data_IF_269407706446
#
_entry.id   IF_269407706446
#
_cell.length_a   1.000
_cell.length_b   1.000
_cell.length_c   1.000
_cell.angle_alpha   90.00
_cell.angle_beta   90.00
_cell.angle_gamma   90.00
#
_symmetry.space_group_name_H-M   'P 1'
#
loop_
_entity.id
_entity.type
_entity.pdbx_description
1 polymer ?
#
# COMPACT_ATOMS: atom_id res chain seq x y z
N UNK A 1 -97.19 -28.74 -0.87
CA UNK A 1 -97.63 -26.84 -0.80
C UNK A 1 -96.12 -26.98 -0.80
N UNK A 2 -94.90 -26.42 -1.57
CA UNK A 2 -94.01 -26.11 -1.03
C UNK A 2 -93.55 -24.23 -0.69
N UNK A 3 -93.47 -23.91 0.32
CA UNK A 3 -92.78 -22.13 0.98
C UNK A 3 -92.34 -22.45 2.36
N UNK A 4 -91.00 -22.40 3.08
CA UNK A 4 -90.20 -21.17 2.02
C UNK A 4 -89.28 -21.79 3.02
N UNK A 5 -87.94 -21.98 2.27
CA UNK A 5 -86.47 -21.57 3.13
C UNK A 5 -85.79 -20.79 2.63
N UNK A 6 -85.78 -19.55 2.34
CA UNK A 6 -84.97 -18.74 1.74
C UNK A 6 -84.22 -17.02 2.61
N UNK A 7 -84.68 -17.67 4.12
CA UNK A 7 -84.55 -16.05 4.95
C UNK A 7 -82.85 -16.73 5.74
N UNK A 8 -82.49 -17.75 5.94
CA UNK A 8 -81.21 -18.19 6.39
C UNK A 8 -80.00 -17.70 5.45
N UNK A 9 -79.65 -18.03 4.30
CA UNK A 9 -78.78 -17.63 3.28
C UNK A 9 -78.50 -16.25 3.66
N UNK A 10 -79.49 -15.11 3.59
CA UNK A 10 -79.32 -13.61 3.91
C UNK A 10 -78.48 -13.44 4.97
N UNK A 11 -78.36 -14.08 6.34
CA UNK A 11 -77.97 -13.67 7.47
C UNK A 11 -76.63 -14.31 7.45
N UNK A 12 -76.44 -15.60 7.13
CA UNK A 12 -75.09 -16.09 6.72
C UNK A 12 -74.28 -15.71 5.98
N UNK A 13 -74.76 -15.03 4.49
CA UNK A 13 -73.82 -13.78 3.86
C UNK A 13 -73.44 -12.95 4.49
N UNK A 14 -74.17 -11.89 5.19
CA UNK A 14 -73.74 -11.30 6.01
C UNK A 14 -72.37 -11.42 7.09
N UNK A 15 -72.95 -12.30 8.09
CA UNK A 15 -71.85 -13.37 8.64
C UNK A 15 -70.71 -13.73 7.99
N UNK A 16 -70.94 -13.69 6.91
CA UNK A 16 -69.25 -14.41 6.43
C UNK A 16 -68.87 -13.23 5.47
N UNK A 17 -69.71 -12.41 5.59
CA UNK A 17 -68.84 -10.83 4.93
C UNK A 17 -68.04 -9.97 5.91
N UNK A 18 -69.03 -10.04 6.98
CA UNK A 18 -68.20 -9.43 8.30
C UNK A 18 -67.11 -10.13 8.45
N UNK A 19 -67.38 -11.58 8.63
CA UNK A 19 -66.30 -12.36 9.21
C UNK A 19 -64.86 -12.01 8.35
N UNK A 20 -65.15 -12.26 6.96
CA UNK A 20 -64.08 -11.80 5.93
C UNK A 20 -63.45 -10.56 5.97
N UNK A 21 -64.44 -9.52 6.18
CA UNK A 21 -63.92 -7.80 6.49
C UNK A 21 -63.16 -7.47 7.48
N UNK A 22 -63.46 -8.54 8.81
CA UNK A 22 -62.60 -8.33 9.67
C UNK A 22 -61.40 -8.72 9.83
N UNK A 23 -61.41 -10.31 9.10
CA UNK A 23 -60.46 -11.23 9.41
C UNK A 23 -59.03 -10.58 8.07
N UNK A 24 -59.31 -9.72 6.90
CA UNK A 24 -58.72 -9.12 5.81
C UNK A 24 -58.20 -7.88 6.68
N UNK A 25 -58.92 -6.53 7.35
CA UNK A 25 -58.51 -5.80 8.09
C UNK A 25 -57.73 -6.42 9.20
N UNK A 26 -57.87 -7.17 9.65
CA UNK A 26 -56.84 -7.67 10.53
C UNK A 26 -55.16 -8.36 9.81
N UNK A 27 -55.58 -9.20 8.86
CA UNK A 27 -54.52 -9.23 8.15
C UNK A 27 -53.69 -7.66 7.53
N UNK A 28 -53.88 -6.97 7.60
CA UNK A 28 -53.77 -6.08 6.77
C UNK A 28 -52.83 -5.18 7.78
N UNK A 29 -53.54 -5.48 9.04
CA UNK A 29 -52.91 -4.10 9.91
C UNK A 29 -51.59 -4.51 10.45
N UNK A 30 -52.03 -6.19 10.98
CA UNK A 30 -50.34 -6.84 11.43
C UNK A 30 -49.45 -6.30 10.07
N UNK A 31 -49.51 -6.98 8.79
CA UNK A 31 -48.60 -6.94 7.86
C UNK A 31 -48.28 -5.30 7.97
N UNK A 32 -49.17 -3.98 8.26
CA UNK A 32 -48.66 -2.79 8.36
C UNK A 32 -48.33 -2.46 9.55
N UNK A 33 -48.02 -2.66 10.77
CA UNK A 33 -47.72 -2.52 11.72
C UNK A 33 -45.67 -3.25 11.35
N UNK A 34 -45.71 -4.62 11.11
CA UNK A 34 -44.30 -4.66 10.79
C UNK A 34 -43.39 -4.02 9.50
N UNK A 35 -44.38 -3.68 8.92
CA UNK A 35 -43.80 -2.98 7.59
C UNK A 35 -43.39 -1.24 7.98
N UNK A 36 -44.18 -1.08 9.39
CA UNK A 36 -44.03 0.51 9.76
C UNK A 36 -43.08 0.10 10.62
N UNK A 37 -43.05 -0.41 11.54
CA UNK A 37 -42.00 -0.92 12.16
C UNK A 37 -40.35 -0.64 11.94
N UNK A 38 -40.13 -1.50 10.65
CA UNK A 38 -39.18 -1.70 10.33
C UNK A 38 -38.60 -0.39 9.33
N UNK A 39 -39.60 0.60 8.76
CA UNK A 39 -39.49 1.75 8.21
C UNK A 39 -38.93 2.76 9.37
N UNK A 40 -39.50 2.57 10.63
CA UNK A 40 -39.06 3.20 11.80
C UNK A 40 -37.35 3.06 12.32
N UNK A 41 -37.32 1.92 12.29
CA UNK A 41 -36.11 1.02 12.68
C UNK A 41 -34.48 1.62 11.43
N UNK A 42 -34.96 1.63 10.39
CA UNK A 42 -34.39 2.00 9.06
C UNK A 42 -33.76 3.25 9.39
N UNK A 43 -34.67 4.52 9.46
CA UNK A 43 -35.11 5.86 10.01
C UNK A 43 -34.21 6.26 11.38
N UNK A 44 -34.67 5.46 12.24
CA UNK A 44 -33.63 5.69 13.07
C UNK A 44 -32.42 5.64 13.42
N UNK A 45 -32.26 4.29 12.67
CA UNK A 45 -30.50 4.00 12.34
C UNK A 45 -29.96 5.17 11.36
N UNK A 46 -30.48 5.90 10.32
CA UNK A 46 -29.89 6.96 9.81
C UNK A 46 -29.99 7.98 10.48
N UNK A 47 -31.16 8.11 11.57
CA UNK A 47 -30.57 9.57 12.33
C UNK A 47 -29.42 9.44 13.24
N UNK A 48 -29.14 8.08 13.70
CA UNK A 48 -27.84 8.32 14.49
C UNK A 48 -26.83 7.85 13.84
N UNK A 49 -26.65 7.47 12.26
CA UNK A 49 -25.77 7.57 11.77
C UNK A 49 -25.24 9.14 11.28
N UNK A 50 -26.59 10.03 11.27
CA UNK A 50 -26.55 11.30 10.95
C UNK A 50 -25.73 12.19 12.27
N UNK A 51 -26.26 11.50 13.34
CA UNK A 51 -25.91 12.24 14.80
C UNK A 51 -23.82 11.61 15.16
N UNK A 52 -23.85 10.78 14.54
CA UNK A 52 -22.68 9.85 14.86
C UNK A 52 -21.55 10.77 14.06
N UNK A 53 -22.05 11.00 12.49
CA UNK A 53 -21.10 12.07 12.16
C UNK A 53 -21.13 13.56 12.28
N UNK A 54 -22.20 13.95 13.27
CA UNK A 54 -21.85 15.17 13.81
C UNK A 54 -20.68 15.11 14.92
N UNK A 55 -21.30 14.00 15.53
CA UNK A 55 -20.00 13.45 16.93
C UNK A 55 -18.57 13.52 16.83
N UNK A 56 -18.15 12.38 15.24
CA UNK A 56 -17.09 12.72 15.32
C UNK A 56 -16.37 14.28 14.62
N UNK A 57 -17.04 14.78 13.60
CA UNK A 57 -16.72 16.23 13.44
C UNK A 57 -16.72 17.16 14.58
N UNK A 58 -17.31 17.15 15.78
CA UNK A 58 -16.73 17.75 17.49
C UNK A 58 -16.08 17.35 17.78
N UNK A 59 -16.19 16.06 17.73
CA UNK A 59 -14.65 15.39 18.56
C UNK A 59 -13.41 15.72 18.13
N UNK A 60 -13.49 15.82 16.77
CA UNK A 60 -12.48 16.58 15.61
C UNK A 60 -11.93 17.81 16.02
N UNK A 61 -12.57 18.59 16.51
CA UNK A 61 -12.66 19.93 16.98
C UNK A 61 -12.08 19.67 18.11
N UNK A 62 -12.17 19.19 19.15
CA UNK A 62 -11.47 18.67 20.36
C UNK A 62 -10.76 18.44 20.50
N UNK A 63 -10.46 17.24 19.54
CA UNK A 63 -9.01 16.78 19.44
C UNK A 63 -7.75 17.53 18.63
N UNK A 64 -8.20 18.58 18.10
CA UNK A 64 -7.30 19.30 17.23
C UNK A 64 -7.25 20.45 18.21
N UNK A 65 -7.57 20.48 19.36
CA UNK A 65 -7.46 21.57 20.74
C UNK A 65 -7.90 22.82 19.98
N UNK A 66 -9.06 23.06 19.26
CA UNK A 66 -9.68 24.37 19.16
C UNK A 66 -10.64 24.75 19.87
N UNK A 67 -11.32 23.67 21.03
CA UNK A 67 -11.96 23.84 22.22
C UNK A 67 -11.86 22.99 23.53
N UNK A 68 -12.11 23.18 24.26
CA UNK A 68 -12.14 22.12 25.60
C UNK A 68 -12.97 21.33 25.62
N UNK A 69 -14.32 21.37 25.34
CA UNK A 69 -15.38 20.85 25.35
C UNK A 69 -16.57 20.85 24.43
N UNK A 70 -17.47 20.13 23.94
CA UNK A 70 -18.64 20.31 22.89
C UNK A 70 -19.66 19.40 23.30
N UNK A 71 -20.95 20.05 22.87
CA UNK A 71 -22.14 18.79 23.36
C UNK A 71 -22.70 18.33 21.58
N UNK A 72 -22.64 16.72 21.86
CA UNK A 72 -23.17 16.28 21.24
C UNK A 72 -24.85 15.52 21.56
N UNK A 73 -25.88 15.08 20.10
CA UNK A 73 -26.84 14.50 20.28
C UNK A 73 -26.94 13.35 19.12
N UNK A 74 -27.34 12.49 19.08
CA UNK A 74 -27.44 11.36 18.76
C UNK A 74 -29.06 10.76 18.10
N UNK A 75 -29.73 11.86 18.65
CA UNK A 75 -31.19 12.10 18.20
C UNK A 75 -31.74 10.62 18.75
N UNK A 76 -32.96 9.96 18.70
CA UNK A 76 -33.83 9.08 19.29
C UNK A 76 -32.72 7.63 19.33
N UNK A 77 -32.29 7.00 20.34
CA UNK A 77 -31.61 6.03 20.52
C UNK A 77 -32.52 4.83 20.94
N UNK A 78 -33.91 5.39 21.32
CA UNK A 78 -34.78 4.63 22.75
C UNK A 78 -34.84 3.14 21.59
N UNK A 79 -35.13 1.88 22.05
CA UNK A 79 -35.06 0.82 21.00
C UNK A 79 -34.18 0.08 20.39
N UNK A 80 -32.75 1.07 20.39
CA UNK A 80 -31.57 0.06 20.25
C UNK A 80 -30.49 0.27 21.33
N UNK A 81 -29.35 -0.41 21.43
CA UNK A 81 -28.17 -0.48 22.55
C UNK A 81 -27.61 0.13 21.99
N UNK A 82 -26.90 1.58 22.54
CA UNK A 82 -25.93 2.20 22.97
C UNK A 82 -25.02 1.59 23.91
N UNK A 83 -23.86 1.54 23.17
CA UNK A 83 -22.53 1.22 24.65
C UNK A 83 -21.20 1.79 23.73
N UNK A 84 -21.17 1.97 25.27
CA UNK A 84 -19.32 2.67 24.44
C UNK A 84 -17.90 1.24 25.27
N UNK A 85 -17.20 0.74 24.17
CA UNK A 85 -16.38 0.00 24.70
C UNK A 85 -14.91 0.55 24.36
N UNK A 86 -14.04 0.49 25.57
CA UNK A 86 -12.87 1.75 25.61
C UNK A 86 -11.57 0.64 24.89
N UNK A 87 -11.81 -0.92 24.85
CA UNK A 87 -10.65 -1.97 23.76
C UNK A 87 -11.43 -2.46 23.32
N UNK A 88 -12.24 -1.82 22.35
CA UNK A 88 -12.57 -2.04 21.15
C UNK A 88 -12.08 -1.32 20.13
N UNK A 89 -11.32 -2.32 19.14
CA UNK A 89 -10.24 -1.89 18.03
C UNK A 89 -8.92 -1.52 18.18
N UNK A 90 -8.36 -2.12 17.69
CA UNK A 90 -6.53 -1.75 17.95
C UNK A 90 -6.06 -0.68 16.71
N UNK A 91 -5.28 -0.11 17.03
CA UNK A 91 -4.36 0.30 16.04
C UNK A 91 -2.89 -0.01 16.34
N UNK A 92 -1.89 -0.72 15.17
CA UNK A 92 -0.43 -0.63 15.66
C UNK A 92 0.15 -0.10 14.31
N UNK A 93 1.08 1.01 15.17
CA UNK A 93 1.82 1.76 14.01
C UNK A 93 3.37 1.05 13.78
N UNK A 94 3.88 0.63 12.87
CA UNK A 94 4.99 0.07 12.79
C UNK A 94 6.08 0.85 11.68
N UNK A 95 7.34 0.94 12.06
CA UNK A 95 8.43 1.57 11.26
C UNK A 95 8.94 0.64 11.17
N UNK A 96 9.35 0.17 9.83
CA UNK A 96 10.52 -1.32 9.96
C UNK A 96 11.61 -0.77 8.89
N UNK A 97 12.86 -1.61 8.89
CA UNK A 97 13.97 -1.12 8.13
C UNK A 97 14.27 -2.57 7.48
N UNK A 98 15.11 -2.73 6.54
CA UNK A 98 15.76 -4.00 6.56
C UNK A 98 16.48 -4.84 8.07
N UNK A 99 16.75 -4.14 8.55
CA UNK A 99 17.60 -4.45 9.71
C UNK A 99 16.13 -4.80 11.15
N UNK A 100 14.82 -4.29 10.78
CA UNK A 100 13.61 -4.82 11.92
C UNK A 100 12.81 -3.73 11.63
N UNK A 101 12.39 -4.39 13.15
CA UNK A 101 11.02 -3.46 13.53
C UNK A 101 12.27 -1.92 13.98
N UNK A 102 12.43 -0.77 13.76
CA UNK A 102 12.39 0.52 14.15
C UNK A 102 12.02 1.41 15.11
N UNK A 103 10.35 1.24 15.09
CA UNK A 103 9.65 1.57 15.75
C UNK A 103 8.35 0.92 16.03
N UNK A 104 7.97 1.15 17.29
CA UNK A 104 6.20 0.26 17.42
C UNK A 104 5.64 1.17 17.98
N UNK A 105 4.22 1.37 18.03
CA UNK A 105 3.41 1.82 19.27
C UNK A 105 2.00 1.53 18.81
N UNK A 106 1.35 0.92 19.65
CA UNK A 106 -0.43 0.56 19.79
C UNK A 106 -1.13 1.36 20.57
N UNK A 107 -2.51 1.05 20.24
CA UNK A 107 -3.46 2.38 21.21
C UNK A 107 -4.64 1.43 21.23
N UNK A 108 -5.42 1.65 21.87
CA UNK A 108 -6.90 1.00 21.48
C UNK A 108 -7.80 2.63 21.27
N UNK A 109 -8.10 1.98 20.09
CA UNK A 109 -9.10 3.17 19.43
C UNK A 109 -10.57 3.42 20.38
N UNK A 110 -10.87 2.53 21.47
CA UNK A 110 -12.49 2.62 21.76
C UNK A 110 -13.51 2.64 20.71
N UNK A 111 -14.41 2.17 20.92
CA UNK A 111 -15.61 2.09 20.04
C UNK A 111 -17.19 2.59 20.69
N UNK A 112 -17.78 3.27 20.16
CA UNK A 112 -18.93 3.74 20.64
C UNK A 112 -19.89 3.09 19.32
N UNK A 113 -21.02 2.28 19.92
CA UNK A 113 -21.56 1.06 19.26
C UNK A 113 -23.17 1.40 19.50
N UNK A 114 -23.81 1.81 18.44
CA UNK A 114 -25.36 1.70 18.35
C UNK A 114 -25.67 0.21 17.47
N UNK A 115 -26.54 -0.57 18.21
CA UNK A 115 -27.05 -1.62 17.64
C UNK A 115 -28.31 -1.45 17.52
N UNK A 116 -29.02 -1.14 16.36
CA UNK A 116 -30.49 -1.45 15.97
C UNK A 116 -31.04 -2.70 15.62
N UNK A 117 -32.10 -2.74 14.63
CA UNK A 117 -32.71 -4.12 14.99
C UNK A 117 -32.16 -4.78 13.27
N UNK A 118 -31.56 -3.94 12.14
CA UNK A 118 -31.58 -3.78 10.89
C UNK A 118 -29.85 -3.56 10.77
N UNK A 119 -29.41 -2.85 11.93
CA UNK A 119 -28.35 -2.15 11.40
C UNK A 119 -27.42 -1.97 12.77
N UNK A 120 -26.01 -1.56 12.59
CA UNK A 120 -25.44 -1.38 13.43
C UNK A 120 -24.42 -0.01 12.69
N UNK A 121 -24.22 0.94 13.72
CA UNK A 121 -23.77 2.08 13.88
C UNK A 121 -22.50 2.53 14.48
N UNK A 122 -20.97 2.50 14.41
CA UNK A 122 -20.18 2.57 15.00
C UNK A 122 -19.20 3.78 14.98
N UNK A 123 -18.85 4.07 16.01
CA UNK A 123 -17.62 5.43 16.12
C UNK A 123 -16.52 5.17 16.97
N UNK A 124 -15.88 4.67 15.32
CA UNK A 124 -14.16 3.77 15.97
C UNK A 124 -13.08 5.11 14.86
N UNK A 125 -12.15 5.28 15.98
CA UNK A 125 -10.68 6.22 15.31
C UNK A 125 -10.86 7.17 14.58
N UNK A 126 -11.96 8.20 15.27
CA UNK A 126 -12.61 8.93 14.32
C UNK A 126 -13.36 9.28 12.92
N UNK A 127 -13.38 7.90 12.65
CA UNK A 127 -14.40 7.59 11.42
C UNK A 127 -15.94 7.00 12.06
N UNK A 128 -16.55 6.68 11.07
CA UNK A 128 -17.98 6.18 11.10
C UNK A 128 -18.19 4.93 10.13
N UNK A 129 -18.90 3.72 11.20
CA UNK A 129 -19.07 2.76 10.37
C UNK A 129 -20.05 2.23 10.75
N UNK A 130 -21.02 1.49 9.47
CA UNK A 130 -22.19 0.86 9.33
C UNK A 130 -21.84 -0.97 8.99
N UNK A 131 -22.69 -1.46 9.88
CA UNK A 131 -22.83 -2.89 9.63
C UNK A 131 -24.17 -3.27 9.65
N UNK A 132 -24.03 -4.06 8.38
CA UNK A 132 -25.33 -4.55 7.72
C UNK A 132 -25.25 -6.31 7.82
N UNK A 133 -25.80 -7.11 8.62
CA UNK A 133 -25.34 -8.48 8.54
C UNK A 133 -23.98 -8.89 8.66
N UNK A 134 -22.77 -9.05 7.50
CA UNK A 134 -21.43 -9.37 8.11
C UNK A 134 -20.78 -8.16 7.38
N UNK A 135 -21.31 -7.34 6.60
CA UNK A 135 -20.78 -6.08 5.47
C UNK A 135 -20.38 -5.04 6.13
N UNK A 136 -19.29 -4.88 6.40
CA UNK A 136 -19.15 -2.98 7.27
C UNK A 136 -18.93 -2.55 6.00
N UNK A 137 -19.17 -0.93 6.28
CA UNK A 137 -19.16 0.13 5.25
C UNK A 137 -18.21 1.20 5.81
N UNK A 138 -17.63 1.86 4.98
CA UNK A 138 -17.43 3.47 5.81
C UNK A 138 -18.82 4.65 5.31
N UNK A 139 -19.12 5.35 6.58
CA UNK A 139 -20.81 6.39 6.35
C UNK A 139 -20.01 7.29 6.36
N UNK A 140 -18.85 7.78 7.16
CA UNK A 140 -17.50 8.93 7.65
C UNK A 140 -15.92 8.67 7.95
N UNK A 141 -15.81 8.87 6.98
CA UNK A 141 -13.82 8.67 6.54
C UNK A 141 -13.34 9.33 8.45
N UNK A 142 -12.33 8.49 8.90
CA UNK A 142 -11.20 9.42 9.57
C UNK A 142 -10.29 10.17 9.18
N UNK A 143 -10.02 10.92 10.10
CA UNK A 143 -8.85 12.11 9.85
C UNK A 143 -7.42 11.35 9.38
N UNK A 144 -7.54 10.70 8.18
CA UNK A 144 -6.06 10.58 7.34
C UNK A 144 -5.73 11.65 6.24
N UNK A 145 -4.36 12.25 6.33
CA UNK A 145 -4.15 13.22 5.24
C UNK A 145 -2.77 12.69 4.36
N UNK A 146 -3.03 12.27 3.49
CA UNK A 146 -1.24 12.29 2.45
C UNK A 146 -1.59 12.83 1.42
N UNK A 147 -0.48 13.61 1.61
CA UNK A 147 -0.29 14.69 0.59
C UNK A 147 1.33 14.48 -0.14
N UNK A 148 1.51 14.47 -1.47
CA UNK A 148 2.58 14.29 -1.79
C UNK A 148 3.73 13.10 -1.29
N UNK A 149 4.19 13.55 -0.01
CA UNK A 149 4.90 13.05 0.70
C UNK A 149 4.88 12.55 1.97
N UNK A 150 3.74 13.49 2.71
CA UNK A 150 3.66 13.56 3.98
C UNK A 150 2.30 12.85 4.10
N UNK A 151 2.31 12.21 5.27
CA UNK A 151 1.21 11.61 6.03
C UNK A 151 1.13 11.97 7.31
N UNK A 152 -0.43 12.69 7.74
CA UNK A 152 -1.04 13.30 8.38
C UNK A 152 -1.65 12.27 9.48
N UNK A 153 -1.34 11.30 10.27
CA UNK A 153 -2.82 10.53 11.15
C UNK A 153 -3.16 10.92 11.91
N UNK A 154 -4.03 11.92 13.00
CA UNK A 154 -4.39 12.31 14.08
C UNK A 154 -5.29 10.95 14.34
N UNK A 155 -4.70 10.11 15.32
CA UNK A 155 -5.73 8.74 15.63
C UNK A 155 -6.58 9.80 16.71
N UNK A 156 -7.63 9.08 16.82
CA UNK A 156 -8.79 9.57 17.73
C UNK A 156 -9.21 8.67 18.57
N UNK A 157 -8.68 8.83 20.29
CA UNK A 157 -9.02 7.36 21.10
C UNK A 157 -10.20 7.97 21.58
N UNK A 158 -11.39 7.31 21.92
CA UNK A 158 -12.78 7.27 22.77
C UNK A 158 -12.49 6.81 24.45
N UNK A 159 -12.70 7.49 25.15
CA UNK A 159 -12.76 6.87 26.74
C UNK A 159 -14.41 7.50 27.27
N UNK A 160 -14.64 6.74 28.41
CA UNK A 160 -15.74 7.63 28.69
C UNK A 160 -16.61 6.91 30.34
N UNK A 161 -17.26 7.35 31.08
CA UNK A 161 -17.41 6.96 32.59
C UNK A 161 -18.56 5.61 32.36
N UNK A 162 -19.51 5.49 31.12
CA UNK A 162 -20.55 4.40 31.17
C UNK A 162 -21.08 3.72 30.08
N UNK A 163 -20.41 2.49 30.32
CA UNK A 163 -20.75 1.34 29.38
C UNK A 163 -22.09 1.56 28.73
N UNK A 164 -23.22 2.31 28.79
CA UNK A 164 -24.86 1.81 28.40
C UNK A 164 -25.13 3.17 28.59
N UNK A 165 -25.59 3.98 27.63
CA UNK A 165 -26.28 5.09 27.99
C UNK A 165 -27.42 5.35 27.66
N UNK A 166 -28.51 5.60 28.72
CA UNK A 166 -30.14 5.45 28.25
C UNK A 166 -30.61 6.55 27.07
N UNK A 167 -29.85 7.27 27.02
CA UNK A 167 -29.83 8.65 26.20
C UNK A 167 -28.84 8.88 25.15
N UNK A 168 -29.24 9.63 24.21
CA UNK A 168 -27.66 9.30 22.79
C UNK A 168 -27.09 11.20 22.84
N UNK A 169 -27.54 11.79 23.98
CA UNK A 169 -27.03 13.70 24.65
C UNK A 169 -25.97 13.06 25.08
N UNK A 170 -25.01 14.10 25.26
CA UNK A 170 -23.79 14.17 25.84
C UNK A 170 -22.93 15.61 26.44
N UNK A 171 -21.75 15.32 26.47
CA UNK A 171 -20.61 16.28 25.70
C UNK A 171 -19.20 15.11 25.89
N UNK A 172 -18.32 15.49 24.79
CA UNK A 172 -17.35 15.47 24.30
C UNK A 172 -16.31 16.39 25.11
N UNK A 173 -15.19 15.93 26.03
CA UNK A 173 -14.51 16.31 26.44
C UNK A 173 -12.28 16.11 25.79
N UNK A 174 -12.12 17.24 26.17
CA UNK A 174 -10.48 17.29 25.67
C UNK A 174 -9.72 16.53 27.19
N UNK A 175 -9.24 14.91 26.70
CA UNK A 175 -8.24 14.84 27.76
C UNK A 175 -6.90 14.62 27.42
N UNK A 176 -6.54 14.42 26.36
CA UNK A 176 -5.15 14.41 25.89
C UNK A 176 -5.30 14.74 24.34
N UNK A 177 -4.30 15.84 23.60
CA UNK A 177 -4.56 15.95 22.23
C UNK A 177 -3.15 16.53 22.07
N UNK A 178 -2.58 16.07 20.91
CA UNK A 178 -1.53 16.30 20.35
C UNK A 178 -0.58 15.78 20.68
N UNK A 179 -0.42 14.30 21.11
CA UNK A 179 0.89 13.57 21.80
C UNK A 179 1.04 12.84 20.47
N UNK A 180 2.53 13.31 20.25
CA UNK A 180 3.51 12.44 19.19
C UNK A 180 3.58 11.35 19.49
N UNK A 181 3.37 9.89 19.01
CA UNK A 181 3.30 9.02 18.61
C UNK A 181 5.23 8.03 18.74
N UNK A 182 5.45 9.36 17.67
CA UNK A 182 6.94 9.10 17.89
C UNK A 182 8.05 9.94 17.81
N UNK A 183 8.31 10.27 19.03
CA UNK A 183 9.16 11.54 19.45
C UNK A 183 10.45 11.23 18.68
N UNK A 184 10.96 9.86 18.59
CA UNK A 184 12.42 9.82 18.56
C UNK A 184 12.97 9.20 17.45
N UNK A 185 11.82 9.15 16.57
CA UNK A 185 12.14 8.87 14.99
C UNK A 185 12.31 9.91 14.25
N UNK A 186 13.09 9.97 13.52
CA UNK A 186 13.66 11.16 12.61
C UNK A 186 12.50 11.55 11.46
N UNK A 187 12.35 12.68 11.14
CA UNK A 187 11.73 13.66 10.22
C UNK A 187 12.10 14.28 9.28
N UNK A 188 12.51 14.39 8.20
CA UNK A 188 12.23 13.25 7.56
C UNK A 188 12.22 11.71 7.72
N UNK A 189 11.60 10.91 7.23
CA UNK A 189 12.44 9.46 7.07
C UNK A 189 13.22 8.69 6.51
N UNK A 190 14.91 8.33 6.86
CA UNK A 190 15.52 8.15 5.75
C UNK A 190 15.22 7.19 4.86
N UNK A 191 14.49 5.56 5.44
CA UNK A 191 14.69 4.71 4.73
C UNK A 191 13.18 3.50 5.51
N UNK A 192 13.27 2.63 5.06
CA UNK A 192 12.31 1.63 5.35
C UNK A 192 10.91 1.87 4.86
N UNK A 193 9.52 1.09 5.69
CA UNK A 193 8.10 1.35 5.33
C UNK A 193 7.90 1.24 6.88
N UNK A 194 6.51 1.76 6.49
CA UNK A 194 5.61 2.20 7.62
C UNK A 194 4.09 2.06 7.38
N UNK A 195 3.74 0.93 8.47
CA UNK A 195 2.88 0.11 8.40
C UNK A 195 1.69 0.54 9.64
N UNK A 196 0.52 0.68 8.84
CA UNK A 196 -0.51 1.01 9.65
C UNK A 196 -1.49 -0.23 10.14
N UNK A 197 -1.82 -0.94 11.08
CA UNK A 197 -2.48 -1.73 11.45
C UNK A 197 -3.65 -1.48 11.96
N UNK A 198 -4.74 -1.90 11.33
CA UNK A 198 -6.22 -1.94 12.37
C UNK A 198 -6.78 -3.17 12.42
N UNK A 199 -6.77 -3.77 13.64
CA UNK A 199 -7.84 -4.93 14.21
C UNK A 199 -8.83 -3.79 14.84
N UNK A 200 -9.87 -4.97 13.52
CA UNK A 200 -11.44 -4.04 14.15
C UNK A 200 -12.75 -5.27 13.50
N UNK A 201 -13.94 -5.28 13.87
CA UNK A 201 -15.06 -5.33 13.55
C UNK A 201 -15.77 -4.80 12.20
N UNK A 202 -15.17 -3.89 11.93
CA UNK A 202 -15.30 -2.84 10.92
C UNK A 202 -13.83 -3.18 9.81
N UNK A 203 -13.16 -3.74 9.99
CA UNK A 203 -12.02 -4.12 9.27
C UNK A 203 -12.40 -4.33 7.26
N UNK A 204 -13.41 -4.57 7.03
CA UNK A 204 -13.81 -4.62 5.62
C UNK A 204 -14.15 -2.26 5.38
N UNK A 205 -14.34 -1.95 6.19
CA UNK A 205 -14.43 -0.49 6.19
C UNK A 205 -13.35 0.28 5.95
N UNK A 206 -12.30 -0.26 6.75
CA UNK A 206 -11.04 0.37 7.10
C UNK A 206 -10.29 0.08 5.72
N UNK A 207 -10.44 -1.13 5.23
CA UNK A 207 -9.80 -1.48 4.10
C UNK A 207 -10.35 -0.76 2.76
N UNK A 208 -11.74 -0.33 2.42
CA UNK A 208 -12.24 0.37 1.82
C UNK A 208 -11.64 1.80 2.04
N UNK A 209 -11.23 2.35 3.12
CA UNK A 209 -10.72 3.43 3.63
C UNK A 209 -9.43 3.48 2.68
N UNK A 210 -8.74 2.63 3.32
CA UNK A 210 -7.41 3.22 3.01
C UNK A 210 -7.12 2.36 1.58
N UNK A 211 -7.85 2.18 0.69
CA UNK A 211 -7.94 1.57 -0.88
C UNK A 211 -8.29 2.71 -1.14
N UNK A 212 -9.17 3.38 -1.49
CA UNK A 212 -9.45 4.73 -1.79
C UNK A 212 -8.64 5.83 -1.44
N UNK A 213 -7.93 6.01 -0.65
CA UNK A 213 -7.21 6.88 0.12
C UNK A 213 -5.71 6.70 0.88
N UNK A 214 -4.95 5.87 0.87
CA UNK A 214 -4.11 5.67 1.11
C UNK A 214 -2.72 5.77 0.12
N UNK A 215 -3.71 5.00 -1.08
CA UNK A 215 -3.08 5.10 -2.59
C UNK A 215 -2.08 4.17 -2.47
N UNK A 216 -1.23 3.08 -1.26
CA UNK A 216 -0.69 2.21 -1.26
C UNK A 216 -1.13 0.86 -1.10
N UNK A 217 0.10 -0.33 -0.52
CA UNK A 217 -0.22 -1.57 -0.70
C UNK A 217 -1.09 -1.68 0.59
N UNK A 218 -2.35 -2.07 0.21
CA UNK A 218 -3.50 -2.42 1.47
C UNK A 218 -3.89 -3.52 1.05
N UNK A 219 -3.94 -4.34 2.20
CA UNK A 219 -4.44 -6.06 2.71
C UNK A 219 -5.13 -5.45 3.76
N UNK A 220 -6.35 -6.87 3.67
CA UNK A 220 -7.25 -7.53 4.42
C UNK A 220 -6.88 -8.76 4.67
N UNK A 221 -6.84 -9.49 6.88
CA UNK A 221 -6.84 -10.75 6.98
C UNK A 221 -8.58 -10.95 7.59
N UNK A 222 -9.25 -11.81 6.62
CA UNK A 222 -10.55 -11.69 7.27
C UNK A 222 -10.44 -12.52 8.39
N UNK A 223 -9.19 -13.35 8.61
CA UNK A 223 -9.49 -14.49 10.32
C UNK A 223 -9.00 -13.73 11.13
N UNK A 224 -8.18 -12.83 10.94
CA UNK A 224 -7.56 -12.00 12.10
C UNK A 224 -8.25 -10.69 12.24
N UNK A 225 -9.38 -10.14 11.52
CA UNK A 225 -10.04 -9.12 11.20
C UNK A 225 -9.28 -7.76 11.71
N UNK A 226 -8.38 -7.87 10.13
CA UNK A 226 -6.98 -6.87 9.99
C UNK A 226 -7.21 -6.00 8.36
N UNK A 227 -7.01 -5.24 8.71
CA UNK A 227 -7.00 -4.18 7.28
C UNK A 227 -5.52 -3.64 7.66
N UNK A 228 -4.35 -3.23 6.68
CA UNK A 228 -3.35 -2.97 6.97
C UNK A 228 -2.58 -2.27 5.74
N UNK A 229 -2.09 -0.97 5.82
CA UNK A 229 -1.60 0.22 4.47
C UNK A 229 -0.54 -0.11 5.02
N UNK A 230 0.81 -0.19 3.97
CA UNK A 230 1.57 0.24 3.94
C UNK A 230 2.74 1.06 3.12
N UNK A 231 3.47 2.36 3.41
CA UNK A 231 3.61 2.93 2.61
C UNK A 231 5.38 3.26 3.52
N UNK A 232 6.46 3.13 1.87
CA UNK A 232 7.51 3.01 1.73
C UNK A 232 8.32 4.53 1.56
N UNK A 233 9.23 4.19 2.48
CA UNK A 233 9.82 5.82 2.45
C UNK A 233 10.74 5.68 0.99
N UNK A 234 11.22 6.32 0.07
CA UNK A 234 12.00 6.01 -0.83
C UNK A 234 13.37 6.65 -0.42
N UNK A 235 13.80 5.47 -1.16
CA UNK A 235 15.43 5.75 -0.82
C UNK A 235 15.97 5.93 -2.13
N UNK A 236 16.86 7.31 -1.73
CA UNK A 236 17.69 7.80 -2.47
C UNK A 236 19.51 7.14 -2.54
N UNK A 237 20.05 6.51 -4.08
CA UNK A 237 21.20 6.07 -3.78
C UNK A 237 21.95 7.05 -4.81
N UNK A 238 22.86 7.64 -4.71
CA UNK A 238 23.87 8.45 -5.24
C UNK A 238 24.49 7.40 -6.29
N UNK A 239 24.32 7.94 -7.39
CA UNK A 239 25.43 7.50 -8.79
C UNK A 239 27.41 8.36 -8.55
N UNK A 240 27.09 8.95 -7.32
CA UNK A 240 28.33 9.66 -7.58
C UNK A 240 30.07 9.12 -7.77
N UNK A 241 29.96 7.47 -7.22
CA UNK A 241 31.22 6.67 -7.66
C UNK A 241 30.87 5.64 -8.58
N UNK A 242 32.15 5.16 -9.22
CA UNK A 242 31.89 4.35 -10.34
C UNK A 242 31.37 2.87 -9.10
N UNK A 243 31.52 2.96 -8.14
CA UNK A 243 31.31 1.55 -7.31
C UNK A 243 31.05 1.72 -6.31
N UNK A 244 30.19 1.40 -5.23
CA UNK A 244 29.75 0.96 -4.10
C UNK A 244 29.14 -0.76 -3.59
N UNK A 245 29.79 -0.48 -2.54
CA UNK A 245 29.99 -2.38 -2.21
C UNK A 245 29.14 -2.02 -0.68
N UNK A 246 28.44 -3.26 -0.49
CA UNK A 246 27.52 -3.45 0.53
C UNK A 246 28.76 -4.10 1.87
N UNK A 247 29.92 -5.04 1.27
CA UNK A 247 30.52 -5.73 1.65
C UNK A 247 31.80 -4.62 2.88
N UNK A 248 32.07 -4.92 3.77
CA UNK A 248 33.48 -3.94 4.51
C UNK A 248 34.57 -4.80 4.17
N UNK A 249 34.75 -5.94 3.11
CA UNK A 249 35.71 -6.91 3.00
C UNK A 249 36.77 -5.57 1.98
N UNK A 250 38.13 -5.76 2.38
CA UNK A 250 39.00 -4.99 1.65
C UNK A 250 40.41 -5.83 1.14
N UNK A 251 39.86 -7.61 1.29
CA UNK A 251 40.35 -8.68 0.20
C UNK A 251 39.81 -9.08 -1.47
N UNK A 252 39.42 -7.74 -1.75
CA UNK A 252 38.70 -7.93 -3.04
C UNK A 252 40.16 -7.22 -3.87
N UNK A 253 39.80 -7.72 -5.33
CA UNK A 253 40.87 -7.17 -6.14
C UNK A 253 40.22 -6.21 -6.98
N UNK A 254 39.98 -4.64 -7.18
CA UNK A 254 39.40 -3.45 -7.47
C UNK A 254 40.55 -2.68 -8.51
N UNK A 255 40.16 -2.72 -9.25
CA UNK A 255 40.98 -1.45 -10.71
C UNK A 255 40.89 0.17 -10.26
N UNK A 256 40.25 0.37 -9.04
CA UNK A 256 39.87 1.46 -8.45
C UNK A 256 41.14 2.13 -7.32
N UNK A 257 40.91 3.16 -7.37
CA UNK A 257 41.50 4.10 -6.20
C UNK A 257 40.93 4.24 -5.02
N UNK A 258 41.21 3.99 -3.41
CA UNK A 258 40.23 3.69 -2.44
C UNK A 258 39.39 4.74 -2.55
N UNK A 259 39.58 6.10 -2.96
CA UNK A 259 38.81 7.17 -2.83
C UNK A 259 37.70 7.30 -3.81
N UNK A 260 37.70 6.17 -5.06
CA UNK A 260 36.81 6.17 -6.33
C UNK A 260 35.70 5.34 -6.06
N UNK A 261 35.53 4.53 -4.70
CA UNK A 261 34.65 3.38 -4.43
C UNK A 261 34.37 3.64 -3.15
N UNK A 262 33.50 3.35 -2.57
CA UNK A 262 32.60 3.11 -0.91
C UNK A 262 32.87 1.63 -1.14
N UNK A 263 32.73 1.37 0.45
CA UNK A 263 32.49 0.12 1.07
C UNK A 263 31.48 0.03 2.00
N UNK A 264 30.81 -0.99 2.48
CA UNK A 264 30.41 -0.96 4.00
C UNK A 264 28.48 0.01 3.77
N UNK A 265 28.64 0.09 2.32
CA UNK A 265 26.88 0.94 1.70
C UNK A 265 25.97 0.10 2.31
N UNK A 266 25.30 1.08 2.90
CA UNK A 266 23.93 0.17 2.88
C UNK A 266 22.79 0.91 2.32
N UNK A 267 22.64 0.07 0.64
CA UNK A 267 21.75 0.21 -0.10
C UNK A 267 20.72 -0.54 0.07
N UNK A 268 19.33 0.23 -0.01
CA UNK A 268 18.26 -0.94 -0.01
C UNK A 268 17.76 -1.71 -1.07
N UNK A 269 17.42 -3.11 -0.69
CA UNK A 269 16.88 -4.19 -1.89
C UNK A 269 16.03 -3.16 -2.78
N UNK A 270 16.50 -3.67 -4.11
CA UNK A 270 15.94 -3.60 -5.11
C UNK A 270 14.39 -4.26 -5.59
N UNK A 271 13.98 -5.22 -4.65
CA UNK A 271 12.97 -6.10 -4.60
C UNK A 271 11.65 -5.46 -4.78
N UNK A 272 11.46 -3.97 -4.54
CA UNK A 272 10.49 -3.23 -4.24
C UNK A 272 10.11 -2.57 -5.85
N UNK A 273 10.93 -2.34 -6.44
CA UNK A 273 10.93 -1.53 -7.41
C UNK A 273 10.55 -2.66 -8.83
N UNK A 274 10.93 -3.72 -8.16
CA UNK A 274 11.59 -4.81 -9.43
C UNK A 274 10.23 -5.38 -9.31
N UNK A 275 9.13 -5.94 -7.91
CA UNK A 275 7.90 -6.35 -7.62
C UNK A 275 6.76 -5.50 -8.59
N UNK A 276 7.38 -4.31 -8.58
CA UNK A 276 6.21 -3.22 -9.28
C UNK A 276 6.24 -3.38 -11.00
N UNK A 277 7.47 -3.36 -11.23
CA UNK A 277 7.71 -3.69 -12.85
C UNK A 277 6.78 -4.45 -13.39
N UNK A 278 7.09 -5.83 -12.69
CA UNK A 278 6.72 -7.25 -12.48
C UNK A 278 5.11 -7.14 -12.76
N UNK A 279 4.29 -6.58 -12.00
CA UNK A 279 2.77 -6.56 -11.87
C UNK A 279 2.32 -5.49 -12.97
N UNK A 280 2.84 -4.02 -13.34
CA UNK A 280 2.96 -3.33 -14.50
C UNK A 280 3.03 -4.47 -15.39
N UNK A 281 3.90 -4.82 -15.66
CA UNK A 281 4.30 -5.81 -16.71
C UNK A 281 3.24 -7.27 -16.98
N UNK A 282 2.88 -7.55 -15.77
CA UNK A 282 1.73 -8.73 -15.92
C UNK A 282 0.32 -8.35 -16.24
N UNK A 283 0.19 -7.11 -15.67
CA UNK A 283 -1.10 -5.81 -16.15
C UNK A 283 -1.04 -5.44 -17.52
N UNK A 284 0.14 -4.88 -18.22
CA UNK A 284 -0.30 -3.80 -19.41
C UNK A 284 1.14 -4.29 -20.32
N UNK A 285 1.98 -5.15 -20.17
CA UNK A 285 3.29 -5.89 -20.88
C UNK A 285 2.89 -6.33 -21.96
N UNK A 286 3.94 -6.25 -23.09
CA UNK A 286 3.41 -7.06 -23.97
C UNK A 286 4.92 -8.34 -23.68
N UNK A 287 4.65 -9.76 -24.73
CA UNK A 287 5.54 -10.90 -24.04
C UNK A 287 6.93 -9.99 -24.84
N UNK A 288 7.89 -10.50 -23.44
CA UNK A 288 9.37 -10.15 -23.57
C UNK A 288 9.70 -10.52 -25.09
N UNK A 289 9.63 -11.51 -25.46
CA UNK A 289 9.79 -12.27 -26.78
C UNK A 289 9.54 -11.30 -28.06
N UNK A 290 8.57 -10.20 -28.10
CA UNK A 290 8.45 -9.32 -29.10
C UNK A 290 9.64 -8.34 -28.81
N UNK A 291 10.67 -7.98 -27.68
CA UNK A 291 11.85 -6.99 -27.75
C UNK A 291 12.71 -8.03 -27.93
N UNK A 292 12.75 -9.21 -26.86
CA UNK A 292 14.11 -10.21 -26.54
C UNK A 292 14.54 -11.31 -27.81
N UNK A 293 13.16 -11.10 -28.68
CA UNK A 293 13.27 -12.55 -29.59
C UNK A 293 13.54 -11.94 -31.10
N UNK A 294 13.45 -10.29 -31.48
CA UNK A 294 13.82 -10.04 -32.24
C UNK A 294 15.27 -8.91 -32.73
N UNK A 295 15.37 -8.47 -33.60
CA UNK A 295 16.66 -7.77 -34.04
C UNK A 295 16.89 -6.34 -33.79
N UNK A 296 15.45 -5.70 -33.48
CA UNK A 296 15.48 -4.16 -32.81
C UNK A 296 14.13 -4.12 -31.78
N UNK A 297 14.54 -3.95 -30.75
CA UNK A 297 13.60 -3.55 -30.16
C UNK A 297 12.80 -2.59 -29.71
N UNK A 298 11.84 -1.79 -29.65
CA UNK A 298 11.13 -0.53 -29.36
C UNK A 298 10.42 -0.06 -28.12
N UNK A 299 10.41 0.93 -27.91
CA UNK A 299 10.31 1.51 -26.63
C UNK A 299 8.26 0.54 -26.28
N UNK A 300 8.16 0.56 -25.00
CA UNK A 300 7.18 -0.30 -24.44
C UNK A 300 7.96 -1.07 -22.99
N UNK A 301 6.80 -1.51 -22.37
CA UNK A 301 6.94 -2.40 -21.62
C UNK A 301 6.86 -3.84 -22.03
N UNK A 302 7.74 -4.96 -21.26
CA UNK A 302 7.80 -6.33 -21.84
C UNK A 302 8.47 -7.06 -20.36
N UNK A 303 7.53 -8.23 -20.71
CA UNK A 303 7.49 -9.33 -19.46
C UNK A 303 7.60 -10.52 -19.81
N UNK A 304 8.01 -11.19 -18.65
CA UNK A 304 8.29 -12.73 -18.63
C UNK A 304 7.81 -13.00 -17.02
N UNK A 305 6.54 -14.13 -17.06
CA UNK A 305 6.51 -14.49 -16.11
C UNK A 305 7.33 -15.55 -15.43
N UNK A 306 8.67 -16.04 -15.83
CA UNK A 306 9.25 -16.83 -15.38
C UNK A 306 10.86 -16.69 -16.11
N UNK A 307 11.72 -17.31 -16.12
CA UNK A 307 13.13 -17.66 -16.61
C UNK A 307 13.25 -17.11 -17.92
N UNK A 308 14.03 -16.37 -18.60
CA UNK A 308 14.31 -15.91 -19.84
C UNK A 308 15.66 -16.13 -20.48
N UNK A 309 15.96 -16.96 -21.69
CA UNK A 309 17.12 -17.46 -21.85
C UNK A 309 17.59 -16.44 -23.38
N UNK A 310 18.04 -15.53 -23.51
CA UNK A 310 18.10 -15.09 -24.85
C UNK A 310 19.58 -15.78 -25.86
N UNK A 311 19.56 -16.42 -26.88
CA UNK A 311 19.97 -16.44 -27.70
C UNK A 311 20.80 -15.61 -28.57
N UNK A 312 20.20 -14.36 -28.66
CA UNK A 312 20.42 -13.95 -30.19
C UNK A 312 21.13 -12.12 -29.66
N UNK A 313 21.62 -11.65 -30.21
CA UNK A 313 22.38 -10.07 -30.22
C UNK A 313 21.02 -8.93 -29.99
N UNK A 314 20.59 -7.92 -28.78
CA UNK A 314 19.54 -7.36 -29.14
C UNK A 314 19.65 -5.79 -29.70
N UNK A 315 18.90 -5.03 -30.37
CA UNK A 315 19.52 -3.85 -30.91
C UNK A 315 18.43 -3.24 -29.95
N UNK A 316 18.37 -2.02 -29.62
CA UNK A 316 17.32 -0.94 -29.13
C UNK A 316 17.01 -0.04 -29.57
N UNK A 317 16.12 0.31 -29.96
CA UNK A 317 15.53 1.64 -30.46
C UNK A 317 14.66 2.18 -29.69
N UNK A 318 15.21 3.44 -28.81
CA UNK A 318 14.60 4.25 -27.84
C UNK A 318 13.97 5.43 -28.61
N UNK A 319 13.54 5.62 -29.68
CA UNK A 319 13.18 7.16 -30.85
C UNK A 319 12.23 7.39 -29.93
N UNK A 320 10.67 6.05 -29.94
CA UNK A 320 9.38 6.20 -29.68
C UNK A 320 9.34 6.35 -27.81
N UNK A 321 10.22 6.28 -27.07
CA UNK A 321 10.08 6.40 -25.64
C UNK A 321 11.42 5.26 -25.02
N UNK A 322 10.94 5.05 -23.61
CA UNK A 322 11.47 4.31 -22.79
C UNK A 322 11.38 2.90 -23.37
N UNK A 323 12.32 1.71 -22.33
CA UNK A 323 12.02 0.27 -22.72
C UNK A 323 12.10 -0.14 -21.82
N UNK A 324 10.93 -1.14 -21.17
CA UNK A 324 10.99 -1.26 -19.78
C UNK A 324 11.08 -3.31 -20.08
N UNK A 325 11.76 -3.68 -19.51
CA UNK A 325 11.88 -5.32 -19.78
C UNK A 325 12.38 -5.78 -18.14
N UNK A 326 10.91 -6.67 -17.73
CA UNK A 326 10.67 -7.10 -16.41
C UNK A 326 10.59 -8.69 -16.25
N UNK A 327 11.07 -9.18 -15.35
CA UNK A 327 11.37 -10.80 -15.56
C UNK A 327 11.50 -11.28 -14.36
N UNK A 328 10.01 -11.87 -14.34
CA UNK A 328 10.00 -12.83 -12.97
C UNK A 328 10.35 -14.14 -12.89
N UNK A 329 12.05 -14.22 -12.77
CA UNK A 329 12.84 -15.29 -12.48
C UNK A 329 14.11 -14.99 -13.05
N UNK A 330 15.03 -15.52 -13.34
CA UNK A 330 16.19 -15.62 -14.14
C UNK A 330 16.37 -15.47 -15.18
N UNK A 331 17.59 -14.34 -15.69
CA UNK A 331 17.87 -14.20 -16.95
C UNK A 331 19.16 -14.38 -17.25
N UNK A 332 19.21 -14.99 -18.13
CA UNK A 332 20.37 -15.70 -18.86
C UNK A 332 20.63 -15.41 -20.29
N UNK A 333 21.52 -14.32 -20.68
CA UNK A 333 21.82 -13.29 -21.70
C UNK A 333 22.47 -14.10 -22.31
N UNK A 334 23.22 -14.61 -21.64
CA UNK A 334 24.56 -15.72 -22.27
C UNK A 334 26.23 -14.65 -22.56
N UNK A 335 26.44 -14.47 -23.98
CA UNK A 335 27.05 -13.47 -24.01
C UNK A 335 26.38 -12.85 -25.44
N UNK A 336 25.54 -12.56 -25.47
CA UNK A 336 24.63 -12.23 -26.37
C UNK A 336 24.79 -10.36 -25.98
N UNK A 337 24.85 -9.55 -26.74
CA UNK A 337 25.23 -7.99 -27.05
C UNK A 337 23.96 -7.41 -27.00
N UNK A 338 24.17 -6.72 -26.24
CA UNK A 338 22.29 -5.86 -25.65
C UNK A 338 23.07 -4.16 -25.93
N UNK A 339 22.68 -3.54 -27.26
CA UNK A 339 22.78 -2.25 -27.95
C UNK A 339 22.14 -1.44 -27.98
N UNK A 340 22.23 0.15 -27.53
CA UNK A 340 20.75 0.86 -27.65
C UNK A 340 21.84 1.49 -28.99
N UNK A 341 21.06 1.55 -30.07
CA UNK A 341 21.30 2.37 -31.30
C UNK A 341 20.98 3.55 -32.09
N UNK A 342 19.88 4.39 -31.14
CA UNK A 342 19.74 5.65 -31.05
C UNK A 342 20.28 6.53 -30.23
N UNK A 343 20.58 7.79 -30.65
CA UNK A 343 21.40 8.63 -29.85
C UNK A 343 20.26 9.61 -29.16
N UNK A 344 19.11 9.24 -28.30
CA UNK A 344 18.18 10.37 -27.63
C UNK A 344 18.43 9.98 -26.32
N UNK A 345 17.64 10.81 -25.55
CA UNK A 345 17.91 10.29 -23.84
C UNK A 345 16.97 9.79 -23.23
N UNK A 346 16.21 8.90 -24.35
CA UNK A 346 15.66 7.42 -22.88
C UNK A 346 16.12 6.38 -22.87
N UNK A 347 15.63 5.64 -21.94
CA UNK A 347 16.25 4.45 -21.20
C UNK A 347 15.93 3.54 -21.86
N UNK A 348 16.69 2.41 -21.25
CA UNK A 348 16.34 0.85 -21.27
C UNK A 348 16.22 0.22 -19.97
N UNK A 349 15.60 -0.15 -19.09
CA UNK A 349 15.36 -0.47 -17.87
C UNK A 349 14.84 -1.98 -17.74
N UNK A 350 15.82 -3.08 -17.11
CA UNK A 350 15.43 -4.42 -16.37
C UNK A 350 15.59 -4.44 -14.92
N UNK A 351 14.55 -5.05 -15.41
CA UNK A 351 13.95 -5.39 -13.65
C UNK A 351 14.21 -7.07 -13.47
N UNK A 352 14.88 -7.68 -12.85
CA UNK A 352 15.39 -9.02 -12.75
C UNK A 352 15.05 -9.40 -11.46
N UNK A 353 13.85 -10.13 -11.12
CA UNK A 353 13.69 -10.92 -9.48
C UNK A 353 14.51 -12.02 -9.11
N UNK A 354 15.17 -13.16 -10.36
CA UNK A 354 15.81 -13.89 -9.61
C UNK A 354 17.70 -13.51 -10.38
N UNK A 355 18.54 -14.59 -10.55
CA UNK A 355 19.83 -14.06 -10.87
C UNK A 355 20.03 -13.91 -12.39
N UNK A 356 21.13 -13.20 -13.01
CA UNK A 356 21.46 -12.61 -13.98
C UNK A 356 22.68 -13.12 -14.58
N UNK A 357 22.59 -14.16 -15.45
CA UNK A 357 23.47 -14.81 -15.98
C UNK A 357 24.03 -14.46 -17.15
N UNK A 358 25.39 -13.69 -17.73
CA UNK A 358 26.08 -13.16 -18.77
C UNK A 358 27.97 -13.94 -18.82
N UNK A 359 28.25 -13.66 -19.72
CA UNK A 359 29.42 -14.13 -20.37
C UNK A 359 29.98 -13.41 -21.63
N UNK A 360 31.03 -12.81 -21.08
CA UNK A 360 31.28 -11.73 -22.77
C UNK A 360 30.95 -11.12 -23.26
N UNK A 361 29.50 -10.35 -22.94
CA UNK A 361 28.62 -9.40 -23.44
C UNK A 361 29.68 -8.30 -23.67
N UNK A 362 28.80 -7.57 -25.21
CA UNK A 362 28.78 -6.15 -24.98
C UNK A 362 27.51 -5.67 -24.84
N UNK A 363 27.68 -4.48 -23.58
CA UNK A 363 26.68 -3.82 -23.18
C UNK A 363 26.31 -2.35 -22.62
N UNK A 364 25.47 -1.54 -23.37
CA UNK A 364 25.39 -0.02 -23.65
C UNK A 364 24.64 0.37 -24.77
N UNK A 365 25.27 1.55 -25.00
CA UNK A 365 25.30 2.60 -26.10
C UNK A 365 26.09 2.20 -27.13
N UNK A 366 25.86 2.54 -28.87
CA UNK A 366 26.47 2.42 -29.66
C UNK A 366 27.18 4.10 -29.88
N UNK A 367 27.18 4.35 -28.78
CA UNK A 367 27.86 6.12 -28.70
C UNK A 367 29.46 5.90 -28.88
N UNK A 368 29.98 7.13 -29.13
CA UNK A 368 31.29 7.74 -29.32
C UNK A 368 31.70 7.93 -27.77
N UNK A 369 31.00 7.94 -26.79
CA UNK A 369 31.43 8.40 -25.60
C UNK A 369 30.53 7.40 -24.51
N UNK A 370 30.89 6.92 -23.09
CA UNK A 370 30.01 6.65 -22.48
C UNK A 370 28.56 7.30 -22.12
N UNK A 371 27.84 6.47 -22.14
CA UNK A 371 26.76 6.55 -22.00
C UNK A 371 25.85 5.74 -21.07
N UNK A 372 26.31 5.41 -19.61
CA UNK A 372 25.97 4.30 -19.11
C UNK A 372 24.35 4.82 -18.16
N UNK A 373 23.80 5.78 -18.29
CA UNK A 373 22.57 6.72 -18.00
C UNK A 373 21.48 5.80 -18.52
N UNK A 374 21.44 5.42 -19.51
CA UNK A 374 20.74 4.75 -21.13
C UNK A 374 20.32 3.59 -20.33
N UNK A 375 21.25 2.46 -19.97
CA UNK A 375 20.95 1.25 -19.90
C UNK A 375 21.33 1.12 -18.46
N UNK A 376 19.95 0.65 -17.86
CA UNK A 376 19.82 0.22 -16.28
C UNK A 376 19.43 -1.30 -16.16
N UNK A 377 20.40 -1.42 -14.87
CA UNK A 377 19.72 -3.18 -14.31
C UNK A 377 19.59 -2.93 -12.83
N UNK A 378 18.39 -2.88 -12.82
CA UNK A 378 17.85 -3.87 -10.89
C UNK A 378 17.82 -5.43 -10.92
N UNK A 379 18.93 -5.91 -10.33
CA UNK A 379 18.98 -7.05 -10.14
C UNK A 379 18.57 -7.58 -8.78
N UNK A 380 17.58 -8.46 -8.44
CA UNK A 380 17.58 -9.04 -7.09
C UNK A 380 18.28 -10.06 -6.52
N UNK A 381 18.94 -11.35 -7.17
CA UNK A 381 19.46 -12.36 -7.38
C UNK A 381 20.75 -12.09 -7.54
N UNK A 382 21.81 -12.96 -8.02
CA UNK A 382 23.22 -12.96 -7.94
C UNK A 382 23.47 -12.26 -9.69
N UNK A 383 24.82 -12.23 -9.82
CA UNK A 383 25.20 -11.85 -11.02
C UNK A 383 26.38 -12.03 -11.57
N UNK A 384 26.73 -12.86 -12.45
CA UNK A 384 27.30 -13.93 -13.15
C UNK A 384 27.69 -14.78 -12.03
N UNK A 385 27.04 -15.15 -11.60
CA UNK A 385 27.24 -16.29 -10.23
C UNK A 385 27.11 -17.49 -10.93
N UNK A 386 26.56 -18.00 -11.19
CA UNK A 386 26.20 -19.46 -12.18
C UNK A 386 27.06 -19.83 -13.35
N UNK A 387 28.03 -18.72 -13.41
CA UNK A 387 28.94 -18.44 -14.89
C UNK A 387 30.16 -18.63 -14.14
N UNK A 388 31.11 -18.89 -15.07
CA UNK A 388 32.50 -18.65 -14.30
C UNK A 388 33.13 -17.13 -13.96
N UNK A 389 31.59 -15.94 -13.82
CA UNK A 389 32.33 -14.78 -14.01
C UNK A 389 31.65 -13.95 -15.62
N UNK A 390 31.72 -12.88 -15.59
CA UNK A 390 31.48 -12.07 -16.74
C UNK A 390 32.37 -12.08 -18.00
N UNK A 391 33.67 -12.53 -17.86
CA UNK A 391 34.94 -13.13 -18.96
C UNK A 391 35.59 -11.77 -19.11
N UNK A 392 35.09 -11.20 -20.62
CA UNK A 392 35.87 -9.87 -21.31
C UNK A 392 34.73 -9.11 -21.22
N UNK A 393 33.89 -9.01 -20.44
CA UNK A 393 32.76 -7.97 -21.13
C UNK A 393 32.86 -6.56 -21.29
N UNK A 394 32.05 -5.89 -21.96
CA UNK A 394 32.85 -4.58 -22.13
C UNK A 394 30.69 -4.27 -21.79
N UNK A 395 30.93 -3.65 -20.47
CA UNK A 395 29.39 -2.98 -19.86
C UNK A 395 29.78 -1.56 -19.61
N UNK A 396 28.52 -0.46 -20.07
CA UNK A 396 28.58 0.89 -19.95
C UNK A 396 27.04 0.66 -19.65
N UNK A 397 27.15 1.11 -18.30
CA UNK A 397 25.46 0.83 -17.83
C UNK A 397 25.36 1.25 -16.08
N UNK A 398 24.64 1.45 -16.07
CA UNK A 398 24.44 1.37 -14.25
C UNK A 398 23.53 0.10 -14.13
N UNK A 399 24.42 -0.51 -13.19
CA UNK A 399 23.93 -2.00 -12.55
C UNK A 399 23.67 -1.94 -10.70
N UNK A 400 22.41 -1.70 -10.65
CA UNK A 400 22.05 -1.80 -9.09
C UNK A 400 21.53 -3.13 -8.60
N UNK A 401 22.70 -3.94 -7.83
CA UNK A 401 22.34 -5.39 -7.39
C UNK A 401 22.66 -5.51 -5.51
N UNK A 402 22.60 -4.82 -5.56
CA UNK A 402 23.38 -4.56 -3.89
C UNK A 402 23.49 -5.66 -2.47
N UNK A 403 22.57 -6.67 -3.39
CA UNK A 403 22.80 -7.91 -2.86
C UNK A 403 23.62 -8.94 -3.38
N UNK A 404 24.20 -8.87 -4.35
CA UNK A 404 24.73 -9.65 -5.71
C UNK A 404 26.69 -9.99 -5.37
N UNK A 405 27.03 -11.15 -5.46
CA UNK A 405 28.28 -11.32 -5.68
C UNK A 405 28.38 -11.09 -7.30
N UNK A 406 29.67 -10.40 -7.51
CA UNK A 406 30.31 -9.98 -8.81
C UNK A 406 31.50 -10.87 -8.79
N UNK A 407 31.87 -11.69 -9.39
CA UNK A 407 33.13 -12.57 -10.21
C UNK A 407 33.39 -12.02 -11.22
N UNK A 408 34.81 -12.04 -11.71
CA UNK A 408 35.19 -11.86 -13.53
C UNK A 408 36.65 -12.54 -12.88
N UNK A 409 36.76 -13.53 -13.50
CA UNK A 409 37.97 -14.36 -14.40
C UNK A 409 39.09 -13.88 -15.67
N UNK A 410 37.86 -12.77 -15.84
CA UNK A 410 39.17 -12.64 -17.10
C UNK A 410 39.47 -10.98 -17.27
N UNK A 411 38.78 -10.14 -18.58
CA UNK A 411 39.66 -8.58 -18.37
C UNK A 411 38.73 -8.26 -19.07
N UNK A 412 37.41 -7.12 -18.03
CA UNK A 412 35.96 -6.80 -18.35
C UNK A 412 36.63 -5.51 -18.09
N UNK A 413 35.67 -4.65 -18.80
CA UNK A 413 35.52 -3.06 -18.93
C UNK A 413 34.71 -2.71 -18.26
N UNK A 414 33.92 -2.32 -17.45
CA UNK A 414 33.28 -1.84 -16.92
C UNK A 414 32.98 -0.22 -16.84
N UNK A 415 32.35 0.35 -17.26
CA UNK A 415 31.95 2.24 -17.55
C UNK A 415 30.64 2.46 -16.64
N UNK A 416 30.78 3.01 -15.93
CA UNK A 416 29.18 3.62 -15.53
C UNK A 416 29.36 3.55 -13.62
N UNK A 417 28.14 3.17 -13.63
CA UNK A 417 27.95 3.23 -11.83
C UNK A 417 27.28 2.27 -10.99
N UNK A 418 28.33 1.45 -10.44
CA UNK A 418 28.03 0.09 -9.69
C UNK A 418 27.57 -0.16 -8.28
N UNK A 419 26.69 -0.92 -7.96
CA UNK A 419 26.15 -1.21 -6.44
C UNK A 419 25.93 -3.26 -6.59
N UNK A 420 26.74 -3.08 -5.73
CA UNK A 420 26.88 -4.74 -5.49
C UNK A 420 27.33 -5.34 -3.89
N UNK A 421 26.95 -6.46 -3.41
CA UNK A 421 27.18 -6.66 -2.46
C UNK A 421 28.46 -6.47 -1.44
N UNK A 422 29.67 -8.15 -2.70
CA UNK A 422 30.73 -7.87 -3.38
C UNK A 422 31.01 -7.73 -4.67
N UNK A 423 32.41 -7.41 -4.83
CA UNK A 423 33.02 -7.72 -6.09
C UNK A 423 34.44 -8.48 -6.48
N UNK A 424 34.74 -9.22 -6.77
CA UNK A 424 36.36 -9.86 -7.40
C UNK A 424 36.72 -9.74 -9.04
N UNK A 425 37.12 -8.41 -8.75
CA UNK A 425 37.83 -8.40 -10.40
C UNK A 425 39.18 -8.69 -10.78
N UNK A 426 39.58 -10.28 -11.00
CA UNK A 426 40.57 -10.67 -11.19
C UNK A 426 40.98 -10.34 -13.00
N UNK A 427 42.23 -11.02 -13.31
CA UNK A 427 42.72 -10.39 -14.81
C UNK A 427 43.13 -8.65 -14.69
N UNK A 428 43.31 -8.43 -16.08
CA UNK A 428 43.46 -7.08 -16.08
C UNK A 428 42.01 -6.44 -16.31
N UNK A 429 41.34 -6.20 -15.08
CA UNK A 429 39.82 -5.41 -15.48
C UNK A 429 40.44 -4.26 -15.50
N UNK A 430 39.38 -3.86 -16.16
CA UNK A 430 39.83 -1.82 -16.07
C UNK A 430 37.82 -1.57 -15.71
N UNK A 431 38.08 -0.66 -14.96
CA UNK A 431 36.81 0.30 -14.34
C UNK A 431 36.88 1.89 -14.70
N UNK A 432 36.18 2.30 -14.87
CA UNK A 432 35.89 3.81 -15.40
C UNK A 432 34.60 4.56 -15.36
N UNK A 433 34.57 5.84 -14.32
CA UNK A 433 33.02 6.12 -14.14
C UNK A 433 32.81 7.17 -14.93
N UNK A 434 31.35 6.75 -15.34
CA UNK A 434 30.62 8.20 -16.29
C UNK A 434 30.21 9.49 -15.93
N UNK A 435 31.00 10.06 -16.15
CA UNK A 435 31.24 11.59 -15.63
C UNK A 435 29.35 12.03 -16.29
N UNK A 436 28.65 11.80 -16.93
CA UNK A 436 27.39 11.87 -17.25
C UNK A 436 26.54 11.42 -15.96
N UNK A 437 26.97 10.82 -14.76
CA UNK A 437 26.24 10.23 -13.94
C UNK A 437 26.23 11.43 -12.43
N UNK A 438 26.66 12.27 -12.24
CA UNK A 438 27.41 12.71 -11.39
C UNK A 438 26.22 13.50 -10.52
N UNK A 439 25.89 13.65 -9.83
CA UNK A 439 24.23 14.45 -9.21
C UNK A 439 23.44 13.60 -9.55
N UNK A 440 22.97 12.71 -10.43
CA UNK A 440 22.08 11.23 -10.64
C UNK A 440 21.75 10.65 -9.47
N UNK A 441 20.46 10.29 -8.79
CA UNK A 441 20.18 10.01 -7.87
C UNK A 441 19.21 8.72 -8.34
N UNK A 442 19.48 7.46 -7.97
CA UNK A 442 18.43 6.40 -8.09
C UNK A 442 17.60 6.20 -7.13
N UNK A 443 16.04 6.39 -7.52
CA UNK A 443 15.00 6.69 -6.82
C UNK A 443 14.62 5.09 -6.65
N UNK A 444 14.73 4.66 -5.29
CA UNK A 444 14.81 3.09 -5.03
C UNK A 444 13.31 3.48 -4.56
N UNK A 445 11.98 3.90 -5.15
CA UNK A 445 10.96 3.82 -4.54
C UNK A 445 10.32 2.53 -4.34
N UNK A 446 9.16 2.41 -3.25
CA UNK A 446 8.35 1.40 -3.90
C UNK A 446 7.54 1.88 -4.72
N UNK A 447 6.90 0.90 -5.91
CA UNK A 447 6.87 1.34 -6.67
C UNK A 447 5.32 2.00 -7.14
N UNK A 448 4.54 1.99 -8.35
CA UNK A 448 3.49 2.28 -8.79
C UNK A 448 2.35 1.45 -7.78
N UNK A 449 1.19 1.93 -7.19
CA UNK A 449 0.57 2.22 -5.77
C UNK A 449 1.25 1.48 -4.45
N UNK A 450 2.27 2.32 -4.49
CA UNK A 450 2.66 2.51 -2.92
C UNK A 450 3.91 3.80 -2.95
N UNK A 451 2.47 5.00 -2.24
CA UNK A 451 2.72 6.04 -1.99
C UNK A 451 4.16 6.33 -0.91
N UNK A 452 5.03 6.59 -1.70
CA UNK A 452 6.76 7.48 -0.91
C UNK A 452 5.75 8.43 0.18
N UNK A 453 6.42 7.43 1.49
CA UNK A 453 6.73 8.57 2.72
C UNK A 453 7.97 9.34 2.73
N UNK A 454 7.74 10.59 2.99
CA UNK A 454 9.03 10.87 3.27
C UNK A 454 8.98 11.85 5.00
N UNK A 455 7.61 12.10 5.25
CA UNK A 455 7.32 12.63 6.01
C UNK A 455 5.93 12.25 7.31
N UNK A 456 6.65 11.68 8.07
CA UNK A 456 5.40 11.22 9.46
C UNK A 456 4.84 11.96 10.05
N UNK A 457 3.51 12.22 10.29
CA UNK A 457 2.93 12.80 11.49
C UNK A 457 1.88 12.42 12.19
N UNK A 458 2.24 11.40 13.29
CA UNK A 458 1.12 10.52 14.00
C UNK A 458 1.13 11.53 15.23
N UNK A 459 -0.38 11.59 15.49
CA UNK A 459 -0.48 12.26 16.73
C UNK A 459 -1.69 11.35 17.54
N UNK A 460 -1.78 11.03 18.86
CA UNK A 460 -2.78 10.61 19.42
C UNK A 460 -3.40 11.47 20.38
N UNK A 461 -4.94 11.55 19.96
CA UNK A 461 -6.01 12.79 20.87
C UNK A 461 -7.05 11.73 21.76
N UNK A 462 -6.96 11.51 22.48
CA UNK A 462 -8.25 10.85 23.74
C UNK A 462 -8.97 12.09 23.82
N UNK A 463 -10.31 11.48 23.61
CA UNK A 463 -11.92 12.36 23.87
C UNK A 463 -12.06 11.68 24.80
N UNK A 464 -12.92 12.47 26.13
CA UNK A 464 -13.79 11.37 27.06
C UNK A 464 -15.15 11.96 26.80
N UNK A 465 -15.85 11.00 26.35
CA UNK A 465 -17.35 10.90 26.55
C UNK A 465 -18.16 10.64 27.75
N UNK A 466 -18.78 12.06 27.73
CA UNK A 466 -19.69 11.98 29.08
C UNK A 466 -21.26 11.95 28.98
N UNK A 467 -21.99 11.01 28.63
CA UNK A 467 -23.28 11.39 28.83
C UNK A 467 -24.35 11.64 29.94
N UNK A 468 -25.50 12.74 29.45
CA UNK A 468 -26.59 13.07 30.60
C UNK A 468 -27.07 12.81 31.15
#
# INVERSE_FOLDING_TARGET
>A
MFRRERAQSEVLGTVFLLGITIAAVTVTVATGSVALAAVTDDARSAGVENGMSQLTSQASLVALGETDAKRFDLGDVDGGDLRLDEEAGHVEIRIEDPNGTVASESFDLGTLTYTGDSRQVAVQGGGVWSLEGDRGRMVSPPEYHYRGSTLTFPIVRLTGDDAAPNRGTGVVRKQAVGERVFPNVDNPLQNGTVIVEIESDYYEGWYDFFSQRADGDVSKDDENRTATARLVVPDEVSLDKPLALGSDDTDMDIPLHEDEYELGASNPSPSVVIDDQLERGADEGADITECLGVDTCTDGVYYSDGDFDLTEDVEFNTTGGDIVIAIDGDFDSGGSDLQIVDETEHEVRYYINGDWDLNNPTIGTMASSIDAQRTQFYVNGGVAENTNGIGNAEIDAIIYAPNAHLEANGNPTLRGSFVFDRVDLGGNSEMEYDPGLAGIQLTITGGPGQNPITYLHVSENTVELRFD
#
